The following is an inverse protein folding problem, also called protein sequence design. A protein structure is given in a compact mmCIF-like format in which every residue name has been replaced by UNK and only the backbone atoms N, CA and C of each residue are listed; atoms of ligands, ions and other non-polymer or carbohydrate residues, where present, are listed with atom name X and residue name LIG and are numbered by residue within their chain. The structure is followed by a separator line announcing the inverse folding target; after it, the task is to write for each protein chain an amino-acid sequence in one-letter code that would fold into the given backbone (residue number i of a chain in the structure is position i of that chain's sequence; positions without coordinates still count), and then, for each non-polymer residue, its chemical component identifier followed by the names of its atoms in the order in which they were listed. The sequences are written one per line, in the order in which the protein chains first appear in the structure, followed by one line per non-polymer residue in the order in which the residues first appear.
data_IF_201402745906
#
_entry.id   IF_201402745906
#
_cell.length_a   1.000
_cell.length_b   1.000
_cell.length_c   1.000
_cell.angle_alpha   90.00
_cell.angle_beta   90.00
_cell.angle_gamma   90.00
#
_symmetry.space_group_name_H-M   'P 1'
#
loop_
_entity.id
_entity.type
_entity.pdbx_description
1 polymer ?
#
# COMPACT_ATOMS: atom_id res chain seq x y z
N UNK A 1 31.92 -31.25 -9.65
CA UNK A 1 33.07 -30.35 -10.89
C UNK A 1 33.62 -29.30 -10.13
N UNK A 2 32.75 -29.18 -8.64
CA UNK A 2 33.22 -27.52 -8.21
C UNK A 2 34.89 -27.67 -7.89
N UNK A 3 35.57 -26.84 -7.82
CA UNK A 3 36.80 -26.53 -8.17
C UNK A 3 37.56 -26.39 -9.25
N UNK A 4 36.57 -27.17 -9.93
CA UNK A 4 37.20 -27.34 -12.08
C UNK A 4 37.48 -25.99 -12.34
N UNK A 5 38.41 -25.53 -13.37
CA UNK A 5 38.71 -24.78 -14.53
C UNK A 5 38.09 -25.25 -15.52
N UNK A 6 36.99 -24.45 -16.50
CA UNK A 6 36.81 -24.81 -17.66
C UNK A 6 36.75 -23.73 -18.09
N UNK A 7 36.98 -23.91 -19.97
CA UNK A 7 36.28 -23.15 -20.68
C UNK A 7 35.05 -22.82 -21.07
N UNK A 8 33.85 -21.56 -21.33
CA UNK A 8 33.31 -21.50 -21.57
C UNK A 8 33.41 -20.86 -23.18
N UNK A 9 32.88 -21.42 -24.36
CA UNK A 9 33.04 -20.67 -25.98
C UNK A 9 32.09 -20.23 -26.30
N UNK A 10 31.91 -19.13 -26.53
CA UNK A 10 30.78 -18.39 -27.33
C UNK A 10 30.85 -18.32 -28.80
N UNK A 11 29.68 -18.83 -29.50
CA UNK A 11 29.94 -18.12 -31.22
C UNK A 11 28.58 -18.04 -31.19
N UNK A 12 27.91 -17.15 -31.95
CA UNK A 12 26.83 -16.10 -31.86
C UNK A 12 26.09 -15.87 -30.85
N UNK A 13 25.03 -16.51 -30.73
CA UNK A 13 23.57 -16.48 -29.87
C UNK A 13 23.63 -18.26 -28.86
N UNK A 14 25.46 -19.00 -28.63
CA UNK A 14 25.58 -19.90 -28.18
C UNK A 14 26.50 -20.09 -27.62
N UNK A 15 26.57 -20.41 -26.45
CA UNK A 15 27.60 -20.88 -25.51
C UNK A 15 27.62 -22.58 -25.45
N UNK A 16 29.07 -22.74 -25.09
CA UNK A 16 29.83 -24.09 -25.09
C UNK A 16 30.39 -24.75 -24.46
N UNK A 17 30.14 -25.75 -23.38
CA UNK A 17 30.83 -26.12 -22.51
C UNK A 17 31.70 -27.66 -23.57
N UNK A 18 31.29 -28.10 -24.18
CA UNK A 18 31.79 -29.08 -25.10
C UNK A 18 31.42 -28.71 -26.76
N UNK A 19 31.98 -29.45 -27.25
CA UNK A 19 31.85 -28.98 -29.19
C UNK A 19 30.45 -29.58 -29.91
N UNK A 20 29.53 -30.25 -29.02
CA UNK A 20 28.77 -31.08 -30.12
C UNK A 20 27.56 -30.48 -29.04
N UNK A 21 27.44 -29.63 -27.69
CA UNK A 21 26.15 -29.36 -27.21
C UNK A 21 26.11 -28.00 -27.03
N UNK A 22 25.35 -27.12 -27.81
CA UNK A 22 25.16 -25.82 -28.07
C UNK A 22 23.93 -25.26 -26.60
N UNK A 23 24.68 -23.88 -25.42
CA UNK A 23 23.37 -23.55 -24.52
C UNK A 23 22.81 -22.31 -25.33
N UNK A 24 21.98 -21.93 -25.25
CA UNK A 24 21.19 -20.85 -25.38
C UNK A 24 21.74 -19.44 -24.63
N UNK A 25 22.44 -18.36 -24.84
CA UNK A 25 23.01 -16.98 -24.33
C UNK A 25 22.01 -16.89 -22.85
N UNK A 26 20.36 -17.40 -23.19
CA UNK A 26 19.06 -17.13 -22.52
C UNK A 26 19.47 -17.85 -21.15
N UNK A 27 19.83 -19.38 -21.53
CA UNK A 27 20.40 -20.31 -20.62
C UNK A 27 21.95 -19.99 -19.69
N UNK A 28 22.35 -19.32 -20.37
CA UNK A 28 23.66 -18.77 -19.57
C UNK A 28 24.06 -17.68 -18.71
N UNK A 29 22.32 -17.54 -18.72
CA UNK A 29 22.57 -16.27 -17.21
C UNK A 29 22.61 -15.26 -17.92
N UNK A 30 23.00 -14.88 -18.74
CA UNK A 30 23.28 -13.30 -19.86
C UNK A 30 22.07 -12.83 -20.37
N UNK A 31 20.88 -13.28 -20.27
CA UNK A 31 19.59 -12.78 -20.75
C UNK A 31 19.00 -11.11 -20.49
N UNK A 32 19.29 -11.18 -18.63
CA UNK A 32 19.08 -9.95 -17.85
C UNK A 32 20.37 -8.81 -18.11
N UNK A 33 21.66 -9.23 -18.89
CA UNK A 33 22.48 -7.73 -18.84
C UNK A 33 22.21 -7.57 -20.77
N UNK A 34 21.51 -8.46 -21.27
CA UNK A 34 21.47 -8.29 -23.25
C UNK A 34 20.54 -7.72 -23.27
N UNK A 35 19.98 -6.10 -22.64
CA UNK A 35 18.30 -5.60 -23.01
C UNK A 35 18.26 -4.75 -23.98
N UNK A 36 18.88 -5.40 -25.54
CA UNK A 36 18.85 -4.53 -26.75
C UNK A 36 18.79 -5.71 -27.46
N UNK A 37 17.28 -5.57 -28.43
CA UNK A 37 17.25 -6.58 -29.59
C UNK A 37 18.29 -7.39 -30.54
N UNK A 38 18.13 -8.71 -30.58
CA UNK A 38 19.17 -9.19 -31.15
C UNK A 38 20.77 -8.99 -30.96
N UNK A 39 21.42 -9.51 -30.09
CA UNK A 39 22.79 -9.62 -29.91
C UNK A 39 23.80 -11.18 -29.44
N UNK A 40 24.16 -11.19 -30.78
CA UNK A 40 24.79 -12.36 -30.52
C UNK A 40 26.36 -12.24 -30.38
N UNK A 41 27.07 -12.88 -30.50
CA UNK A 41 28.83 -12.53 -30.02
C UNK A 41 29.00 -12.65 -30.96
N UNK A 42 29.82 -10.76 -31.38
CA UNK A 42 30.05 -10.88 -33.04
C UNK A 42 31.14 -11.30 -33.75
N UNK A 43 32.12 -11.74 -32.52
CA UNK A 43 33.99 -12.46 -33.29
C UNK A 43 33.57 -13.60 -31.71
N UNK A 44 33.91 -15.01 -32.08
CA UNK A 44 33.84 -16.00 -31.35
C UNK A 44 34.94 -15.40 -29.91
N UNK A 45 34.14 -16.10 -28.62
CA UNK A 45 34.94 -15.42 -27.85
C UNK A 45 34.87 -16.58 -26.96
N UNK A 46 35.75 -16.49 -25.43
CA UNK A 46 36.10 -17.65 -24.47
C UNK A 46 36.33 -16.87 -23.39
N UNK A 47 35.90 -17.63 -22.26
CA UNK A 47 36.02 -17.10 -20.89
C UNK A 47 36.15 -18.82 -20.28
N UNK A 48 37.44 -18.35 -19.59
CA UNK A 48 37.96 -19.11 -18.37
C UNK A 48 37.06 -19.37 -17.02
N UNK A 49 36.59 -19.34 -16.69
CA UNK A 49 35.60 -19.83 -15.19
C UNK A 49 36.25 -20.83 -14.17
N UNK A 50 35.84 -20.51 -13.32
CA UNK A 50 35.47 -21.98 -12.18
C UNK A 50 34.66 -22.13 -11.63
N UNK A 51 34.25 -23.45 -11.74
CA UNK A 51 33.20 -24.05 -10.92
C UNK A 51 32.89 -23.52 -9.49
N UNK A 52 31.89 -22.96 -9.02
CA UNK A 52 31.76 -22.82 -7.50
C UNK A 52 31.02 -23.91 -7.02
N UNK A 53 29.70 -24.42 -8.12
CA UNK A 53 28.94 -25.18 -7.30
C UNK A 53 28.11 -25.64 -8.87
N UNK A 54 28.11 -27.14 -8.69
CA UNK A 54 27.50 -28.29 -9.70
C UNK A 54 26.18 -28.65 -9.46
N UNK A 55 25.24 -28.27 -9.78
CA UNK A 55 23.81 -29.15 -9.30
C UNK A 55 22.94 -29.72 -10.04
N UNK A 56 23.29 -31.26 -10.11
CA UNK A 56 22.97 -32.39 -11.38
C UNK A 56 21.13 -32.12 -11.40
N UNK A 57 20.73 -31.94 -10.43
CA UNK A 57 19.43 -32.01 -10.54
C UNK A 57 18.64 -31.14 -11.31
N UNK A 58 18.91 -30.10 -11.10
CA UNK A 58 18.84 -28.81 -11.97
C UNK A 58 19.61 -28.79 -13.67
N UNK A 59 20.53 -29.57 -13.45
CA UNK A 59 21.01 -29.42 -15.20
C UNK A 59 22.39 -28.41 -14.91
N UNK A 60 22.94 -27.79 -13.83
CA UNK A 60 23.05 -26.42 -13.72
C UNK A 60 24.17 -25.84 -13.08
N UNK A 61 25.22 -25.26 -13.84
CA UNK A 61 26.52 -25.21 -13.30
C UNK A 61 26.75 -23.32 -12.44
N UNK A 62 26.86 -23.16 -11.15
CA UNK A 62 27.25 -21.75 -11.07
C UNK A 62 29.02 -21.34 -11.01
N UNK A 63 29.20 -20.67 -11.97
CA UNK A 63 31.07 -20.48 -11.67
C UNK A 63 31.42 -19.12 -11.56
N UNK A 64 32.84 -18.85 -11.37
CA UNK A 64 33.03 -17.29 -11.25
C UNK A 64 34.14 -17.18 -12.53
N UNK A 65 33.73 -15.82 -13.44
CA UNK A 65 34.44 -15.94 -14.90
C UNK A 65 36.10 -15.32 -13.84
N UNK A 66 36.94 -16.09 -14.87
CA UNK A 66 38.56 -16.12 -13.95
C UNK A 66 39.19 -14.83 -15.34
N UNK A 67 38.82 -15.35 -16.68
CA UNK A 67 39.07 -14.27 -17.56
C UNK A 67 38.06 -14.45 -18.42
N UNK A 68 38.53 -12.98 -19.10
CA UNK A 68 37.39 -12.79 -20.73
C UNK A 68 38.28 -12.66 -22.04
N UNK A 69 38.27 -13.36 -22.73
CA UNK A 69 38.73 -13.50 -24.23
C UNK A 69 38.45 -13.20 -25.58
N UNK A 70 38.76 -12.81 -26.56
CA UNK A 70 38.57 -12.63 -27.67
C UNK A 70 39.05 -13.46 -28.90
N UNK A 71 38.24 -14.40 -29.17
CA UNK A 71 39.35 -15.62 -30.35
C UNK A 71 38.30 -16.95 -30.20
N UNK A 72 39.15 -17.74 -31.03
CA UNK A 72 38.71 -19.26 -31.12
C UNK A 72 39.67 -19.84 -29.68
N UNK A 73 39.54 -20.75 -29.19
CA UNK A 73 40.04 -21.51 -28.28
C UNK A 73 39.73 -23.12 -28.69
N UNK A 74 40.70 -24.41 -28.40
CA UNK A 74 39.98 -25.68 -28.01
C UNK A 74 39.76 -25.69 -26.17
N UNK A 75 38.79 -26.68 -25.86
CA UNK A 75 38.70 -27.25 -24.66
C UNK A 75 40.17 -28.16 -24.31
N UNK A 76 40.17 -27.86 -22.88
CA UNK A 76 41.64 -28.27 -22.72
C UNK A 76 41.12 -29.72 -22.21
N UNK A 77 42.33 -30.82 -21.99
CA UNK A 77 41.92 -32.30 -21.70
C UNK A 77 41.34 -32.86 -20.49
N UNK A 78 41.38 -32.04 -19.37
CA UNK A 78 40.49 -32.01 -17.94
C UNK A 78 38.77 -32.07 -18.78
N UNK A 79 38.99 -31.04 -19.33
CA UNK A 79 37.64 -30.53 -19.60
C UNK A 79 37.01 -31.57 -20.79
N UNK A 80 37.88 -32.25 -22.25
CA UNK A 80 37.09 -33.02 -22.44
C UNK A 80 36.90 -34.53 -21.78
N UNK A 81 37.79 -34.76 -20.83
CA UNK A 81 37.65 -36.08 -19.69
C UNK A 81 36.38 -35.51 -19.11
N UNK A 82 36.14 -35.05 -18.62
CA UNK A 82 34.92 -34.60 -18.00
C UNK A 82 33.26 -34.25 -18.88
N UNK A 83 33.90 -34.36 -20.32
CA UNK A 83 32.64 -33.87 -21.09
C UNK A 83 31.21 -35.13 -21.18
N UNK A 84 31.13 -36.58 -20.37
CA UNK A 84 30.14 -36.48 -19.98
C UNK A 84 29.15 -36.47 -18.67
N UNK A 85 29.59 -35.26 -18.11
CA UNK A 85 29.25 -34.66 -16.86
C UNK A 85 28.85 -32.92 -17.70
N UNK A 86 29.31 -32.81 -18.15
CA UNK A 86 29.48 -31.29 -19.18
C UNK A 86 28.17 -31.49 -20.15
N UNK A 87 27.90 -32.65 -20.93
CA UNK A 87 26.90 -32.65 -21.81
C UNK A 87 25.39 -32.95 -20.79
N UNK A 88 25.72 -33.04 -19.57
CA UNK A 88 24.10 -32.70 -18.96
C UNK A 88 23.61 -31.39 -18.27
N UNK A 89 24.92 -30.69 -18.32
CA UNK A 89 24.38 -29.27 -17.84
C UNK A 89 23.72 -28.73 -19.24
N UNK A 90 22.38 -28.19 -18.74
CA UNK A 90 21.58 -27.07 -19.39
C UNK A 90 21.57 -25.79 -19.04
N UNK A 91 22.09 -25.25 -17.65
CA UNK A 91 22.25 -24.26 -17.41
C UNK A 91 23.12 -23.74 -16.79
N UNK A 92 23.66 -22.45 -17.07
CA UNK A 92 25.26 -21.86 -16.80
C UNK A 92 24.66 -20.45 -16.33
N UNK A 93 25.52 -20.01 -14.96
CA UNK A 93 24.90 -19.17 -14.46
C UNK A 93 26.53 -18.36 -13.07
N UNK A 94 26.64 -17.09 -13.73
CA UNK A 94 27.80 -16.45 -13.18
C UNK A 94 27.51 -15.38 -11.63
N UNK A 95 28.94 -15.99 -10.45
CA UNK A 95 29.12 -15.32 -9.79
C UNK A 95 28.99 -13.73 -9.99
N UNK A 96 30.02 -12.98 -10.18
CA UNK A 96 29.99 -11.82 -10.85
C UNK A 96 30.54 -11.99 -12.46
N UNK A 97 29.51 -11.01 -13.25
CA UNK A 97 30.44 -10.61 -14.40
C UNK A 97 30.59 -8.87 -14.51
N UNK A 98 32.27 -9.16 -14.86
CA UNK A 98 32.49 -7.76 -15.38
C UNK A 98 32.07 -7.60 -16.38
N UNK A 99 31.20 -6.23 -16.35
CA UNK A 99 30.36 -5.87 -17.34
C UNK A 99 31.30 -4.97 -18.20
N UNK A 100 32.82 -4.85 -18.26
CA UNK A 100 33.10 -4.55 -19.18
C UNK A 100 34.07 -5.46 -20.13
N UNK A 101 34.59 -6.40 -19.56
CA UNK A 101 34.88 -8.01 -20.27
C UNK A 101 34.33 -8.48 -20.94
N UNK A 102 32.20 -8.16 -20.51
CA UNK A 102 31.38 -8.74 -21.20
C UNK A 102 30.81 -7.90 -22.24
N UNK A 103 31.06 -6.83 -21.83
CA UNK A 103 30.77 -5.50 -23.20
C UNK A 103 31.94 -5.91 -24.38
N UNK A 104 33.37 -5.95 -23.91
CA UNK A 104 34.74 -6.17 -24.76
C UNK A 104 33.86 -7.83 -25.22
N UNK A 105 33.72 -8.70 -24.96
CA UNK A 105 34.08 -9.40 -25.88
C UNK A 105 33.01 -10.05 -26.22
N UNK A 106 31.57 -9.27 -26.15
CA UNK A 106 30.24 -8.96 -27.16
C UNK A 106 30.56 -8.18 -28.73
N UNK A 107 31.35 -7.26 -28.30
CA UNK A 107 31.41 -6.39 -29.39
C UNK A 107 32.52 -6.66 -30.00
N UNK A 108 33.26 -7.43 -29.68
CA UNK A 108 34.87 -7.92 -29.92
C UNK A 108 35.80 -7.10 -30.47
N UNK A 109 35.61 -5.62 -29.35
CA UNK A 109 35.89 -4.71 -29.74
C UNK A 109 37.52 -3.94 -28.90
N UNK A 110 38.49 -5.16 -29.61
CA UNK A 110 39.81 -5.29 -28.92
C UNK A 110 40.23 -6.65 -28.95
N UNK A 111 41.66 -6.08 -29.50
CA UNK A 111 42.76 -7.36 -29.14
C UNK A 111 43.06 -7.89 -27.88
N UNK A 112 43.49 -8.75 -27.01
CA UNK A 112 43.56 -9.60 -25.68
C UNK A 112 42.80 -9.90 -24.95
N UNK A 113 43.22 -10.68 -23.58
CA UNK A 113 42.82 -11.30 -22.17
C UNK A 113 42.39 -10.20 -21.47
N UNK A 114 41.09 -9.80 -21.16
CA UNK A 114 40.60 -9.14 -20.02
C UNK A 114 40.76 -9.66 -18.64
N UNK A 115 41.02 -9.10 -17.37
CA UNK A 115 40.61 -9.94 -16.17
C UNK A 115 40.10 -9.37 -15.43
N UNK A 116 39.20 -10.20 -14.61
CA UNK A 116 38.08 -8.59 -13.51
C UNK A 116 38.66 -8.05 -12.82
N UNK A 117 38.44 -6.69 -13.15
CA UNK A 117 38.94 -5.86 -11.96
C UNK A 117 39.31 -6.30 -10.38
N UNK A 118 40.30 -6.81 -9.67
CA UNK A 118 40.25 -7.01 -8.23
C UNK A 118 40.02 -5.64 -7.60
N UNK A 119 38.81 -5.25 -6.90
CA UNK A 119 38.83 -4.19 -6.02
C UNK A 119 39.99 -4.20 -5.09
N UNK A 120 40.71 -3.03 -4.91
CA UNK A 120 41.83 -2.70 -4.04
C UNK A 120 41.31 -3.02 -2.38
N UNK A 121 42.97 -3.77 -2.35
CA UNK A 121 42.94 -4.31 -0.67
C UNK A 121 43.99 -3.49 -0.55
N UNK A 122 44.46 -2.72 0.96
CA UNK A 122 45.55 -1.92 0.76
C UNK A 122 46.63 -2.58 1.20
N UNK A 123 47.37 -1.80 0.44
CA UNK A 123 49.42 -1.94 0.55
C UNK A 123 50.04 -3.84 0.18
N UNK A 124 50.71 -3.78 -0.82
CA UNK A 124 51.93 -4.22 -0.99
C UNK A 124 52.98 -4.43 0.22
N UNK A 125 52.82 -5.67 1.03
CA UNK A 125 54.45 -5.96 1.54
C UNK A 125 55.18 -6.77 0.39
N UNK A 126 56.04 -6.25 -0.10
CA UNK A 126 57.57 -7.06 -0.83
C UNK A 126 57.91 -8.10 0.19
N UNK A 127 57.66 -9.55 -0.65
CA UNK A 127 58.38 -10.32 -0.20
C UNK A 127 59.55 -10.49 -0.96
N UNK A 128 61.00 -10.65 -0.33
CA UNK A 128 62.37 -10.78 -0.82
C UNK A 128 61.71 -12.78 -0.57
N UNK A 129 62.00 -13.22 -1.67
CA UNK A 129 62.07 -14.95 -1.96
C UNK A 129 62.85 -15.54 -0.72
N UNK A 130 62.49 -16.59 -0.11
CA UNK A 130 63.26 -17.84 0.48
C UNK A 130 62.65 -19.18 0.40
N UNK A 131 63.37 -20.08 0.29
CA UNK A 131 62.40 -21.73 0.24
C UNK A 131 62.32 -22.21 1.27
N UNK A 132 61.53 -23.18 1.46
CA UNK A 132 61.30 -24.27 1.78
C UNK A 132 61.08 -24.12 3.33
N UNK A 133 59.49 -25.36 3.55
CA UNK A 133 59.42 -26.17 4.65
C UNK A 133 58.64 -25.63 5.88
N UNK A 134 57.24 -25.97 6.44
CA UNK A 134 57.37 -26.63 7.48
C UNK A 134 55.97 -26.76 7.54
N UNK A 135 55.09 -27.81 7.51
CA UNK A 135 53.74 -28.04 7.74
C UNK A 135 53.66 -27.84 9.26
N UNK A 136 52.55 -27.27 10.71
CA UNK A 136 51.90 -27.80 11.23
C UNK A 136 51.18 -26.52 11.59
N UNK A 137 49.79 -27.28 11.74
CA UNK A 137 48.83 -26.65 12.76
C UNK A 137 47.62 -25.10 12.59
N UNK A 138 47.39 -25.01 11.87
CA UNK A 138 46.03 -23.88 11.19
C UNK A 138 45.18 -23.80 12.34
N UNK A 139 45.52 -22.37 13.17
CA UNK A 139 44.12 -22.15 14.34
C UNK A 139 43.18 -22.22 13.37
N UNK A 140 41.91 -22.34 14.01
CA UNK A 140 40.79 -22.34 13.42
C UNK A 140 40.29 -20.76 13.50
N UNK A 141 40.44 -20.24 12.10
CA UNK A 141 40.05 -18.97 11.64
C UNK A 141 38.30 -19.00 11.85
N UNK A 142 38.51 -18.10 13.26
CA UNK A 142 37.26 -17.41 13.72
C UNK A 142 36.65 -16.61 12.27
N UNK A 143 35.47 -17.18 11.75
CA UNK A 143 34.57 -16.74 11.27
C UNK A 143 33.82 -15.18 11.61
N UNK A 144 34.87 -14.21 11.14
CA UNK A 144 33.49 -12.99 11.56
C UNK A 144 33.39 -12.33 10.45
N UNK A 145 31.71 -12.65 11.04
CA UNK A 145 30.43 -12.68 9.75
C UNK A 145 30.79 -10.89 9.15
N UNK A 146 30.80 -11.53 7.84
CA UNK A 146 30.66 -10.34 6.50
C UNK A 146 29.61 -9.77 6.93
N UNK A 147 29.89 -8.09 7.12
CA UNK A 147 29.26 -7.37 6.92
C UNK A 147 28.94 -6.13 6.04
N UNK A 148 27.42 -6.42 5.24
CA UNK A 148 27.24 -5.15 4.29
C UNK A 148 26.44 -4.54 4.30
N UNK A 149 26.44 -3.18 3.92
CA UNK A 149 25.15 -1.98 4.07
C UNK A 149 25.49 -1.56 2.50
N UNK A 150 23.20 -1.90 2.38
CA UNK A 150 23.11 -0.86 1.20
C UNK A 150 21.72 0.23 1.02
N UNK A 151 22.23 1.03 0.31
CA UNK A 151 21.01 2.06 0.65
C UNK A 151 20.94 3.00 -0.82
N UNK A 152 19.56 2.67 -0.66
CA UNK A 152 18.73 2.91 -2.44
C UNK A 152 17.31 3.94 -2.32
N UNK A 153 17.39 4.63 -3.24
CA UNK A 153 16.52 5.57 -3.17
C UNK A 153 15.78 5.15 -4.24
N UNK A 154 14.24 5.23 -4.09
CA UNK A 154 13.04 4.93 -5.17
C UNK A 154 11.71 5.65 -4.92
N UNK A 155 11.18 5.36 -5.75
CA UNK A 155 9.38 5.58 -5.82
C UNK A 155 8.91 4.61 -6.01
N UNK A 156 7.87 4.63 -5.44
CA UNK A 156 6.32 3.36 -5.27
C UNK A 156 5.34 4.42 -4.93
N UNK A 157 4.51 3.72 -6.20
CA UNK A 157 2.61 3.91 -6.07
C UNK A 157 2.46 4.44 -4.35
N UNK A 158 1.72 4.87 -4.62
CA UNK A 158 0.59 5.32 -2.97
C UNK A 158 -0.17 4.18 -2.93
N UNK A 159 -1.04 3.48 -4.11
CA UNK A 159 -2.15 2.51 -4.74
C UNK A 159 -1.23 1.20 -3.97
N UNK A 160 -0.28 1.12 -4.18
CA UNK A 160 0.92 -0.31 -4.16
C UNK A 160 1.47 -0.41 -2.50
N UNK A 161 1.31 0.59 -1.82
CA UNK A 161 1.84 0.24 -0.24
C UNK A 161 0.31 -0.19 -0.11
N UNK A 162 0.39 -1.18 0.91
CA UNK A 162 -0.33 -1.35 2.09
C UNK A 162 -0.16 -0.90 3.64
N UNK A 163 -1.14 -0.12 3.96
CA UNK A 163 -1.27 0.31 4.77
C UNK A 163 -1.53 -0.35 6.21
N UNK A 164 -0.85 -0.55 7.39
CA UNK A 164 -0.61 -1.26 8.72
C UNK A 164 -1.07 -0.61 9.67
N UNK A 165 -0.79 -1.58 11.25
CA UNK A 165 -0.94 -0.72 12.15
C UNK A 165 0.48 0.10 12.58
N UNK A 166 0.23 1.13 12.13
CA UNK A 166 1.85 1.73 12.86
C UNK A 166 2.66 2.03 11.51
N UNK A 167 2.01 2.11 10.36
CA UNK A 167 3.09 2.49 9.39
C UNK A 167 2.24 1.94 7.64
N UNK A 168 3.47 1.96 6.71
CA UNK A 168 2.76 1.41 5.32
C UNK A 168 4.02 0.12 5.36
N UNK A 169 3.47 -1.14 4.55
CA UNK A 169 4.52 -2.00 3.81
C UNK A 169 4.22 -2.07 2.60
N UNK A 170 5.37 -2.72 1.61
CA UNK A 170 5.23 -3.06 0.78
C UNK A 170 6.77 -3.40 0.40
N UNK A 171 6.43 -4.55 -0.77
CA UNK A 171 7.80 -5.19 -1.37
C UNK A 171 8.74 -4.90 -2.60
N UNK A 172 9.30 -5.15 -2.60
CA UNK A 172 10.20 -4.15 -3.97
C UNK A 172 11.40 -5.32 -3.70
N UNK A 173 12.33 -5.24 -5.14
CA UNK A 173 14.01 -5.76 -5.33
C UNK A 173 14.31 -4.50 -5.16
N UNK A 174 15.63 -4.45 -4.65
CA UNK A 174 16.44 -3.60 -4.62
C UNK A 174 18.06 -4.07 -5.56
N UNK A 175 18.79 -3.30 -6.19
CA UNK A 175 19.36 -3.26 -7.29
C UNK A 175 20.78 -4.31 -6.53
N UNK A 176 21.34 -5.29 -6.92
CA UNK A 176 22.26 -6.08 -6.93
C UNK A 176 21.18 -7.00 -5.94
N UNK A 177 19.97 -7.55 -5.22
CA UNK A 177 19.20 -8.38 -4.61
C UNK A 177 18.46 -9.64 -5.37
N UNK A 178 18.67 -10.40 -5.36
CA UNK A 178 17.57 -11.14 -6.03
C UNK A 178 16.43 -11.25 -5.47
N UNK A 179 16.29 -11.62 -3.99
CA UNK A 179 15.01 -11.55 -3.01
C UNK A 179 14.16 -10.62 -3.54
N UNK A 180 12.62 -10.63 -3.37
CA UNK A 180 11.80 -9.51 -2.88
C UNK A 180 11.91 -9.46 -1.49
N UNK A 181 12.22 -7.99 -0.74
CA UNK A 181 12.38 -7.65 0.52
C UNK A 181 10.92 -6.98 0.96
N UNK A 182 10.41 -7.28 1.84
CA UNK A 182 9.26 -6.61 2.72
C UNK A 182 10.03 -4.97 2.95
N UNK A 183 9.69 -3.73 3.01
CA UNK A 183 9.65 -2.98 3.53
C UNK A 183 8.53 -2.63 4.13
N UNK A 184 9.06 -1.65 5.72
CA UNK A 184 7.88 -1.08 6.58
C UNK A 184 8.54 -0.02 6.68
N UNK A 185 7.46 1.03 6.64
CA UNK A 185 8.35 2.83 7.05
C UNK A 185 7.08 2.81 8.03
N UNK A 186 7.50 3.03 9.13
CA UNK A 186 6.88 3.76 10.41
C UNK A 186 5.92 5.19 10.76
N UNK A 187 5.27 4.91 10.85
CA UNK A 187 4.46 6.13 11.46
C UNK A 187 2.85 5.69 12.36
N UNK A 188 3.05 6.43 13.30
CA UNK A 188 2.18 5.70 14.40
C UNK A 188 0.89 6.14 14.35
N UNK A 189 0.72 7.41 13.26
CA UNK A 189 -0.58 7.66 13.13
C UNK A 189 -1.51 6.95 12.10
N UNK A 190 -0.48 5.91 11.59
CA UNK A 190 -1.49 5.22 10.77
C UNK A 190 -2.21 4.19 11.20
N UNK A 191 -3.00 3.21 10.30
CA UNK A 191 -3.66 2.23 10.80
C UNK A 191 -4.34 1.43 9.52
N UNK A 192 -4.42 -0.09 9.95
CA UNK A 192 -5.07 -0.54 8.84
C UNK A 192 -6.11 -0.15 8.07
N UNK A 193 -7.00 0.12 8.70
CA UNK A 193 -8.34 0.38 8.30
C UNK A 193 -8.25 1.76 7.15
N UNK A 194 -7.28 2.51 6.89
CA UNK A 194 -6.85 3.48 6.00
C UNK A 194 -6.53 2.96 4.56
N UNK A 195 -6.55 2.11 4.74
CA UNK A 195 -6.01 1.58 3.50
C UNK A 195 -7.63 1.32 2.48
N UNK A 196 -9.10 1.29 3.09
CA UNK A 196 -9.65 1.51 1.93
C UNK A 196 -10.08 2.70 1.65
N UNK A 197 -9.35 3.87 1.97
CA UNK A 197 -9.30 5.18 1.48
C UNK A 197 -8.19 5.74 1.36
N UNK A 198 -7.12 4.62 0.94
CA UNK A 198 -6.16 5.28 0.65
C UNK A 198 -5.64 6.15 -0.80
N UNK A 199 -6.96 6.57 -1.74
CA UNK A 199 -6.77 7.60 -2.83
C UNK A 199 -6.93 8.81 -1.72
N UNK A 200 -7.43 8.63 -0.71
CA UNK A 200 -7.81 10.54 -0.18
C UNK A 200 -6.18 10.64 -0.03
N UNK A 201 -5.79 9.52 0.86
CA UNK A 201 -4.49 10.08 1.50
C UNK A 201 -3.25 10.21 0.19
N UNK A 202 -3.91 10.09 -1.10
CA UNK A 202 -2.90 10.72 -2.46
C UNK A 202 -3.28 12.38 -2.67
N UNK A 203 -4.72 12.36 -2.64
CA UNK A 203 -5.33 13.32 -3.19
C UNK A 203 -5.07 14.53 -2.46
N UNK A 204 -5.08 14.74 -0.83
CA UNK A 204 -4.81 15.90 -0.03
C UNK A 204 -3.55 16.23 -0.17
N UNK A 205 -2.33 15.77 0.29
CA UNK A 205 -0.92 15.88 -0.52
C UNK A 205 -0.79 15.88 -2.05
N UNK A 206 -1.57 15.88 -3.22
CA UNK A 206 -1.51 16.06 -4.13
C UNK A 206 -0.37 14.92 -4.87
N UNK A 207 0.26 14.05 -4.49
CA UNK A 207 1.15 12.88 -4.94
C UNK A 207 0.33 11.70 -5.00
N UNK A 208 0.71 10.70 -5.86
CA UNK A 208 0.65 9.85 -6.32
C UNK A 208 1.81 8.64 -6.13
N UNK A 209 2.75 8.95 -5.52
CA UNK A 209 4.10 8.56 -5.50
C UNK A 209 4.13 9.02 -4.40
N UNK A 210 5.29 8.01 -3.15
CA UNK A 210 6.03 8.25 -2.12
C UNK A 210 7.14 7.77 -2.66
N UNK A 211 8.25 9.20 -2.26
CA UNK A 211 9.76 8.11 -2.40
C UNK A 211 10.33 8.03 -1.25
N UNK A 212 10.57 6.51 -1.37
CA UNK A 212 10.97 5.70 -0.46
C UNK A 212 13.02 5.76 -0.25
N UNK A 213 13.70 6.23 1.08
CA UNK A 213 15.38 5.86 1.16
C UNK A 213 14.78 4.50 1.72
N UNK A 214 16.04 3.44 2.09
CA UNK A 214 15.87 2.47 2.36
C UNK A 214 17.33 2.04 2.50
N UNK A 215 17.75 1.65 3.19
CA UNK A 215 19.25 0.89 4.51
C UNK A 215 18.56 -0.38 4.83
N UNK A 216 19.56 -0.95 4.02
CA UNK A 216 19.66 -2.47 4.32
C UNK A 216 20.96 -3.16 4.73
N UNK A 217 21.25 -4.02 5.99
CA UNK A 217 22.30 -4.17 6.71
C UNK A 217 22.20 -5.89 6.08
N UNK A 218 23.06 -6.75 5.51
CA UNK A 218 23.33 -7.90 5.21
C UNK A 218 24.59 -8.35 6.09
N UNK A 219 24.43 -9.80 6.82
CA UNK A 219 25.45 -10.28 7.37
C UNK A 219 25.50 -11.40 6.41
N UNK A 220 26.34 -12.27 6.02
CA UNK A 220 26.79 -13.42 5.20
C UNK A 220 25.57 -13.67 4.35
N UNK A 221 25.66 -12.45 3.50
CA UNK A 221 24.61 -12.72 2.42
C UNK A 221 22.80 -12.57 2.95
N UNK A 222 22.76 -12.94 4.57
CA UNK A 222 21.18 -12.49 4.93
C UNK A 222 20.91 -11.04 5.61
N UNK A 223 19.60 -10.58 5.40
CA UNK A 223 19.36 -9.97 5.87
C UNK A 223 19.30 -9.73 7.23
N UNK A 224 19.93 -8.84 8.10
CA UNK A 224 20.10 -8.60 9.95
C UNK A 224 19.44 -7.39 10.01
N UNK A 225 19.11 -6.25 8.76
CA UNK A 225 18.37 -4.93 9.22
C UNK A 225 18.05 -4.40 7.99
N UNK A 226 16.31 -4.43 7.82
CA UNK A 226 15.94 -3.31 6.69
C UNK A 226 15.07 -2.22 7.07
N UNK A 227 15.46 -0.86 7.15
CA UNK A 227 14.95 0.41 7.90
C UNK A 227 14.96 1.14 6.44
N UNK A 228 13.61 1.73 5.81
CA UNK A 228 12.54 1.99 4.88
C UNK A 228 12.18 3.71 5.92
N UNK A 229 12.19 4.79 4.91
CA UNK A 229 11.74 6.06 5.45
C UNK A 229 11.10 7.05 4.15
N UNK A 230 10.41 7.74 4.20
CA UNK A 230 9.40 8.40 3.48
C UNK A 230 8.94 9.24 4.13
N UNK A 231 8.68 11.10 3.49
CA UNK A 231 8.69 12.30 4.20
C UNK A 231 7.57 12.29 3.67
N UNK A 232 6.79 11.70 2.62
CA UNK A 232 5.57 11.81 2.01
C UNK A 232 4.64 11.10 3.22
N UNK A 233 5.42 9.66 4.14
CA UNK A 233 4.46 8.75 4.43
C UNK A 233 4.33 9.38 6.26
N UNK A 234 5.67 10.27 6.71
CA UNK A 234 5.69 11.06 8.03
C UNK A 234 4.61 12.29 7.69
N UNK A 235 4.40 13.63 6.70
CA UNK A 235 3.39 13.46 6.62
C UNK A 235 1.96 13.40 6.72
N UNK A 236 1.74 11.97 6.63
CA UNK A 236 0.31 11.67 7.59
C UNK A 236 0.57 11.58 8.61
N UNK A 237 0.18 12.60 9.44
CA UNK A 237 -0.39 13.14 10.91
C UNK A 237 -1.70 13.06 11.20
N UNK A 238 -2.15 13.15 12.30
CA UNK A 238 -3.44 13.70 12.72
C UNK A 238 -3.87 15.09 11.94
N UNK A 239 -3.53 16.03 11.86
CA UNK A 239 -3.60 16.76 10.72
C UNK A 239 -4.04 16.84 9.54
N UNK A 240 -3.56 15.98 8.84
CA UNK A 240 -3.39 15.04 7.41
C UNK A 240 -4.86 14.08 7.52
N UNK A 241 -4.39 13.55 8.57
CA UNK A 241 -5.63 12.68 8.61
C UNK A 241 -7.16 13.28 8.89
N UNK A 242 -7.12 14.39 9.57
CA UNK A 242 -8.47 15.07 9.93
C UNK A 242 -9.22 15.67 8.30
N UNK A 243 -8.05 16.48 7.54
CA UNK A 243 -8.48 17.00 6.25
C UNK A 243 -8.83 15.61 5.43
N UNK A 244 -8.22 14.56 5.55
CA UNK A 244 -9.16 12.94 4.16
C UNK A 244 -10.40 13.12 5.52
N UNK A 245 -10.40 13.01 5.83
CA UNK A 245 -11.46 12.82 6.99
C UNK A 245 -13.07 13.64 6.30
N UNK A 246 -12.30 15.00 6.48
CA UNK A 246 -13.07 16.32 5.55
C UNK A 246 -13.69 15.97 4.24
N UNK A 247 -12.61 15.70 3.74
CA UNK A 247 -12.72 15.40 2.61
C UNK A 247 -13.78 14.03 1.82
N UNK A 248 -13.55 13.11 2.51
CA UNK A 248 -14.37 11.86 2.74
C UNK A 248 -15.87 11.89 3.19
N UNK A 249 -16.08 12.44 3.90
CA UNK A 249 -17.47 13.08 3.99
C UNK A 249 -18.31 14.36 3.40
N UNK A 250 -17.43 15.35 2.56
CA UNK A 250 -17.64 16.27 1.54
C UNK A 250 -18.06 15.57 0.28
N UNK A 251 -17.44 14.60 -0.02
CA UNK A 251 -17.99 13.88 -1.58
C UNK A 251 -19.16 12.79 -1.36
N UNK A 252 -19.32 12.21 0.32
CA UNK A 252 -20.70 11.52 -0.11
C UNK A 252 -21.97 12.42 0.04
N UNK A 253 -21.44 13.92 0.46
CA UNK A 253 -22.86 14.94 0.37
C UNK A 253 -23.01 15.06 -1.31
N UNK A 254 -22.04 15.14 -2.21
CA UNK A 254 -21.88 15.49 -3.55
C UNK A 254 -23.20 14.60 -4.65
N UNK A 255 -22.83 13.27 -4.01
CA UNK A 255 -23.74 12.12 -4.94
C UNK A 255 -24.97 12.20 -4.41
N UNK A 256 -25.68 11.90 -5.45
CA UNK A 256 -27.23 12.72 -5.52
C UNK A 256 -28.31 11.88 -6.65
N UNK A 257 -27.29 11.36 -7.51
CA UNK A 257 -28.04 10.27 -8.37
C UNK A 257 -28.33 8.38 -8.11
N UNK A 258 -28.12 7.87 -7.44
CA UNK A 258 -28.19 6.64 -6.70
C UNK A 258 -30.12 6.68 -6.78
N UNK A 259 -30.13 5.73 -7.61
CA UNK A 259 -32.00 5.26 -7.70
C UNK A 259 -32.13 4.66 -6.72
N UNK A 260 -32.22 4.68 -5.22
CA UNK A 260 -32.50 4.03 -4.31
C UNK A 260 -34.03 3.65 -3.31
N UNK A 261 -34.53 2.98 -3.51
CA UNK A 261 -35.82 2.94 -2.45
C UNK A 261 -35.57 2.95 -1.22
N UNK A 262 -34.75 2.88 -0.30
CA UNK A 262 -34.16 3.32 0.89
C UNK A 262 -33.70 4.60 1.08
N UNK A 263 -34.55 5.27 2.41
CA UNK A 263 -34.22 6.88 2.73
C UNK A 263 -33.34 6.88 4.01
N UNK A 264 -33.80 5.72 4.94
CA UNK A 264 -33.10 6.38 5.88
C UNK A 264 -32.24 5.12 6.43
N UNK A 265 -31.03 5.61 6.42
CA UNK A 265 -29.35 5.05 6.24
C UNK A 265 -29.02 5.20 7.74
N UNK A 266 -28.18 3.94 8.26
CA UNK A 266 -27.30 3.98 9.57
C UNK A 266 -25.86 4.98 8.71
N UNK A 267 -25.17 5.16 9.88
CA UNK A 267 -24.02 5.85 9.51
C UNK A 267 -23.27 4.45 8.29
N UNK A 268 -22.89 3.30 8.77
CA UNK A 268 -22.41 2.15 8.05
C UNK A 268 -22.99 2.00 6.53
N UNK A 269 -24.41 2.39 6.87
CA UNK A 269 -24.77 1.79 5.17
C UNK A 269 -24.83 3.18 4.25
N UNK A 270 -24.76 4.60 5.20
CA UNK A 270 -24.61 5.72 4.09
C UNK A 270 -23.70 5.42 3.53
N UNK A 271 -22.23 5.69 4.40
CA UNK A 271 -20.74 5.58 3.59
C UNK A 271 -21.12 4.04 2.93
N UNK A 272 -21.44 3.12 2.78
CA UNK A 272 -21.28 2.08 2.05
C UNK A 272 -21.74 2.47 0.44
N UNK A 273 -23.11 3.15 0.86
CA UNK A 273 -24.01 3.46 -0.37
C UNK A 273 -23.20 4.93 -1.01
N UNK A 274 -22.93 5.60 -0.56
CA UNK A 274 -22.55 7.28 -1.27
C UNK A 274 -21.05 7.49 -1.13
N UNK A 275 -20.60 6.47 -0.42
CA UNK A 275 -18.57 6.53 -0.61
C UNK A 275 -18.43 6.82 -2.04
N UNK A 276 -17.15 6.88 -2.44
CA UNK A 276 -16.35 6.43 -3.72
C UNK A 276 -16.18 5.17 -4.05
N UNK A 277 -15.50 4.72 -2.91
CA UNK A 277 -15.11 3.18 -2.85
C UNK A 277 -16.05 2.70 -1.64
N UNK A 278 -16.45 1.39 -1.73
CA UNK A 278 -16.74 0.34 -1.51
C UNK A 278 -16.37 0.23 -0.15
N UNK A 279 -16.67 0.39 0.98
CA UNK A 279 -16.09 0.54 2.49
C UNK A 279 -17.65 -0.35 3.04
N UNK A 280 -16.74 -1.55 3.80
CA UNK A 280 -18.00 -1.90 4.70
C UNK A 280 -17.92 -2.05 5.98
N UNK A 281 -16.73 -0.79 6.49
CA UNK A 281 -17.01 -0.76 7.65
C UNK A 281 -16.31 0.86 7.76
N UNK A 282 -16.80 1.88 7.98
CA UNK A 282 -15.99 3.31 8.18
C UNK A 282 -14.80 3.26 8.83
N UNK A 283 -14.15 3.94 8.38
CA UNK A 283 -12.27 3.62 8.52
C UNK A 283 -12.07 4.86 10.02
N UNK A 284 -12.69 6.01 10.24
CA UNK A 284 -12.53 6.94 10.85
C UNK A 284 -13.89 6.81 11.57
N UNK A 285 -14.64 6.35 12.12
CA UNK A 285 -15.50 7.01 13.66
C UNK A 285 -15.77 5.56 13.93
N UNK A 286 -15.93 5.77 14.95
CA UNK A 286 -16.47 4.26 16.11
C UNK A 286 -17.69 4.71 16.27
N UNK A 287 -18.11 5.47 16.47
CA UNK A 287 -19.81 6.22 16.82
C UNK A 287 -19.78 7.46 16.36
N UNK A 288 -21.37 7.36 16.12
CA UNK A 288 -22.00 8.72 15.24
C UNK A 288 -21.79 10.17 15.87
N UNK A 289 -21.61 10.10 17.02
CA UNK A 289 -21.65 11.34 17.38
C UNK A 289 -20.45 12.34 16.98
N UNK A 290 -19.01 11.80 17.24
CA UNK A 290 -17.90 12.29 16.43
C UNK A 290 -17.80 12.50 14.83
N UNK A 291 -18.25 11.88 13.88
CA UNK A 291 -18.87 11.65 12.69
C UNK A 291 -20.06 13.21 12.69
N UNK A 292 -21.22 13.51 13.53
CA UNK A 292 -21.88 14.64 13.78
C UNK A 292 -20.75 15.95 13.87
N UNK A 293 -19.71 15.88 15.17
CA UNK A 293 -19.39 17.35 15.37
C UNK A 293 -18.57 17.20 14.34
N UNK A 294 -17.61 16.18 13.57
CA UNK A 294 -16.53 16.92 12.29
C UNK A 294 -17.37 17.55 10.92
N UNK A 295 -18.26 16.63 10.88
CA UNK A 295 -19.26 17.36 9.47
C UNK A 295 -20.27 18.74 10.24
N UNK A 296 -19.95 18.86 11.38
CA UNK A 296 -20.99 20.30 11.59
C UNK A 296 -19.71 21.03 11.65
N UNK A 297 -18.16 20.75 12.12
CA UNK A 297 -17.03 21.43 11.89
C UNK A 297 -16.78 22.14 10.35
N UNK A 298 -17.12 21.51 9.48
CA UNK A 298 -16.84 21.19 8.12
C UNK A 298 -18.15 22.30 7.02
N UNK A 299 -19.56 21.89 7.89
CA UNK A 299 -20.21 22.97 7.11
C UNK A 299 -20.53 23.90 7.81
N UNK A 300 -21.38 24.96 6.60
CA UNK A 300 -21.46 26.36 7.47
C UNK A 300 -23.10 25.94 7.47
N UNK A 301 -23.20 25.46 8.40
CA UNK A 301 -24.71 25.10 8.58
C UNK A 301 -25.75 25.89 9.62
N UNK A 302 -26.72 26.10 8.78
CA UNK A 302 -27.71 26.78 9.47
C UNK A 302 -28.27 26.14 11.04
N UNK A 303 -27.84 25.25 11.31
CA UNK A 303 -28.53 24.14 12.46
C UNK A 303 -27.53 24.06 13.09
N UNK A 304 -26.32 24.57 12.65
CA UNK A 304 -25.36 24.31 13.58
C UNK A 304 -25.42 23.81 15.31
N UNK A 305 -26.15 25.06 16.29
CA UNK A 305 -26.84 24.51 17.38
C UNK A 305 -27.43 23.55 17.84
N UNK A 306 -28.54 23.18 17.13
CA UNK A 306 -29.52 22.56 16.97
C UNK A 306 -28.96 21.32 16.84
N UNK A 307 -28.48 21.18 16.35
CA UNK A 307 -27.74 19.30 16.16
C UNK A 307 -26.64 19.12 16.86
N UNK A 308 -26.07 20.18 17.08
CA UNK A 308 -25.09 19.63 18.12
C UNK A 308 -25.48 19.38 19.72
N UNK A 309 -26.96 20.12 19.52
CA UNK A 309 -27.58 19.53 20.88
C UNK A 309 -28.50 18.24 20.82
N UNK A 310 -29.36 18.43 19.76
CA UNK A 310 -29.83 16.59 19.19
C UNK A 310 -28.82 15.20 19.69
N UNK A 311 -27.57 15.99 18.61
CA UNK A 311 -26.51 14.60 19.20
C UNK A 311 -25.91 14.32 20.56
N UNK A 312 -25.93 15.21 21.64
CA UNK A 312 -25.44 15.49 22.81
C UNK A 312 -26.22 14.21 23.31
N UNK A 313 -27.96 14.67 23.12
CA UNK A 313 -29.38 14.04 23.53
C UNK A 313 -29.59 12.52 22.96
N UNK A 314 -29.02 12.32 21.86
CA UNK A 314 -29.19 11.04 21.31
C UNK A 314 -29.38 9.55 22.20
N UNK A 315 -29.61 9.17 21.90
CA UNK A 315 -29.71 7.74 22.79
C UNK A 315 -29.75 6.43 21.75
N UNK A 316 -28.02 6.65 21.64
CA UNK A 316 -27.62 6.03 20.68
C UNK A 316 -27.16 4.27 21.32
N UNK A 317 -27.78 3.67 22.09
CA UNK A 317 -27.83 2.64 23.02
C UNK A 317 -29.25 1.57 22.33
N UNK A 318 -30.23 2.74 21.75
CA UNK A 318 -31.49 1.96 21.66
C UNK A 318 -31.71 2.48 20.16
N UNK A 319 -31.46 3.18 19.61
CA UNK A 319 -31.39 3.81 18.38
C UNK A 319 -29.96 4.34 17.90
N UNK A 320 -29.30 3.43 16.86
CA UNK A 320 -27.98 4.16 15.55
C UNK A 320 -28.71 5.54 15.44
N UNK A 321 -28.11 6.76 14.80
CA UNK A 321 -28.58 8.07 14.51
C UNK A 321 -28.92 7.46 12.96
N UNK A 322 -29.87 7.97 12.60
CA UNK A 322 -29.91 7.68 10.68
C UNK A 322 -29.72 9.11 10.30
N UNK A 323 -29.72 8.87 8.79
CA UNK A 323 -29.10 9.71 8.00
C UNK A 323 -30.32 9.93 6.71
N UNK A 324 -30.37 11.09 6.24
CA UNK A 324 -31.28 11.02 4.84
C UNK A 324 -30.67 12.13 4.03
N UNK A 325 -30.59 11.43 2.77
CA UNK A 325 -29.66 12.34 2.00
C UNK A 325 -30.09 13.35 1.03
N UNK A 326 -31.15 13.62 0.81
CA UNK A 326 -32.44 14.95 0.18
C UNK A 326 -33.58 14.96 1.07
N UNK A 327 -33.84 15.91 1.83
CA UNK A 327 -32.65 17.19 2.14
C UNK A 327 -31.99 16.64 2.90
N UNK A 328 -30.21 16.81 3.34
CA UNK A 328 -29.36 16.30 4.41
C UNK A 328 -29.94 16.58 5.53
N UNK A 329 -29.83 15.66 6.39
CA UNK A 329 -30.96 15.30 7.58
C UNK A 329 -31.03 14.43 8.35
N UNK A 330 -31.25 14.38 9.83
CA UNK A 330 -30.91 13.47 10.88
C UNK A 330 -32.35 12.92 11.15
N UNK A 331 -32.02 11.60 11.98
CA UNK A 331 -33.54 11.44 12.77
C UNK A 331 -32.41 11.00 13.79
N UNK A 332 -33.06 11.74 14.80
CA UNK A 332 -32.96 11.47 16.35
C UNK A 332 -33.66 11.05 17.79
N UNK A 333 -33.41 10.01 18.22
CA UNK A 333 -33.99 9.88 19.13
C UNK A 333 -34.11 10.54 20.52
N UNK A 334 -34.95 11.02 21.69
CA UNK A 334 -34.81 11.80 22.40
C UNK A 334 -35.20 10.95 23.72
N UNK A 335 -34.97 10.89 24.96
CA UNK A 335 -35.81 10.40 26.02
C UNK A 335 -36.51 11.73 26.45
N UNK A 336 -38.18 12.11 26.84
CA UNK A 336 -38.85 12.87 27.63
C UNK A 336 -38.83 12.18 29.06
N UNK A 337 -39.68 12.48 29.90
CA UNK A 337 -40.21 11.78 30.95
C UNK A 337 -40.97 10.70 30.77
N UNK A 338 -41.89 10.84 29.64
CA UNK A 338 -43.25 9.57 29.58
C UNK A 338 -42.86 8.57 28.30
N UNK A 339 -42.41 9.65 27.63
CA UNK A 339 -41.98 8.93 25.81
C UNK A 339 -40.62 9.80 25.66
N UNK A 340 -40.48 8.52 24.19
CA UNK A 340 -39.45 8.72 23.42
C UNK A 340 -40.00 9.38 22.28
N UNK A 341 -39.52 10.42 21.94
CA UNK A 341 -38.89 11.87 20.97
C UNK A 341 -38.28 11.61 19.38
N UNK A 342 -39.00 10.70 18.79
CA UNK A 342 -38.50 10.92 16.79
C UNK A 342 -38.00 12.15 16.57
N UNK A 343 -37.20 12.80 16.57
CA UNK A 343 -36.38 14.62 15.90
C UNK A 343 -35.68 14.08 14.73
N UNK A 344 -36.57 14.75 13.75
CA UNK A 344 -35.84 14.93 12.42
C UNK A 344 -35.61 16.51 12.35
N UNK A 345 -34.33 16.89 11.70
CA UNK A 345 -33.96 17.97 11.80
C UNK A 345 -32.81 18.12 10.66
N UNK A 346 -33.08 18.85 9.29
CA UNK A 346 -32.34 19.38 8.67
C UNK A 346 -30.95 20.32 8.80
N UNK A 347 -29.57 19.57 7.93
CA UNK A 347 -28.14 20.04 7.97
C UNK A 347 -28.38 21.65 8.03
N UNK A 348 -28.77 22.10 6.61
CA UNK A 348 -28.68 23.23 5.83
C UNK A 348 -29.66 23.95 5.23
N UNK A 349 -30.87 23.31 5.33
CA UNK A 349 -32.30 24.08 4.69
C UNK A 349 -32.96 24.46 6.17
N UNK A 350 -34.06 25.42 5.72
CA UNK A 350 -34.58 26.39 6.10
C UNK A 350 -35.84 25.56 6.86
N UNK A 351 -36.03 24.67 7.31
CA UNK A 351 -37.11 23.60 7.13
C UNK A 351 -36.94 23.84 8.59
N UNK A 352 -38.18 23.62 9.52
CA UNK A 352 -38.42 23.23 10.89
C UNK A 352 -37.85 21.95 11.14
N UNK A 353 -38.20 21.53 12.72
CA UNK A 353 -37.35 20.40 13.37
C UNK A 353 -38.62 20.07 13.35
N UNK A 354 -39.23 18.91 13.32
CA UNK A 354 -39.97 17.93 13.12
C UNK A 354 -40.09 16.89 14.27
N UNK A 355 -40.99 16.50 15.50
CA UNK A 355 -41.24 15.58 16.23
C UNK A 355 -42.39 14.69 15.96
N UNK A 356 -41.98 13.44 16.81
CA UNK A 356 -42.90 12.05 16.82
C UNK A 356 -42.85 12.05 18.02
N UNK A 357 -44.13 12.17 19.10
CA UNK A 357 -43.71 11.67 20.48
C UNK A 357 -44.40 9.79 20.51
N UNK A 358 -43.81 8.61 20.74
CA UNK A 358 -44.15 7.30 21.32
C UNK A 358 -43.97 6.92 22.64
N UNK A 359 -44.60 6.00 22.92
CA UNK A 359 -44.85 5.46 23.92
C UNK A 359 -42.95 4.60 23.97
N UNK A 360 -42.66 4.52 24.75
CA UNK A 360 -41.07 3.59 25.28
C UNK A 360 -41.19 2.30 25.68
N UNK A 361 -41.51 1.70 23.94
CA UNK A 361 -41.80 0.71 23.59
C UNK A 361 -40.83 -0.08 22.02
N UNK A 362 -40.08 -0.40 22.29
CA UNK A 362 -39.43 -0.72 21.15
C UNK A 362 -40.24 -1.54 19.41
N UNK A 363 -41.35 -1.76 19.98
CA UNK A 363 -42.04 -2.44 18.76
C UNK A 363 -42.65 -0.96 18.19
N UNK A 364 -43.38 -0.11 19.24
CA UNK A 364 -43.67 0.88 18.35
C UNK A 364 -42.87 1.89 17.87
N UNK A 365 -41.45 1.80 18.55
CA UNK A 365 -39.92 2.58 17.66
C UNK A 365 -40.14 2.70 15.90
N UNK A 366 -40.18 0.63 16.10
CA UNK A 366 -39.49 -0.30 15.19
C UNK A 366 -40.53 0.05 13.91
N UNK A 367 -42.38 0.51 13.94
CA UNK A 367 -43.22 0.84 13.58
C UNK A 367 -43.64 2.21 13.07
N UNK A 368 -42.66 2.89 13.90
CA UNK A 368 -42.39 4.70 13.78
C UNK A 368 -41.65 4.51 12.63
N UNK A 369 -40.67 3.87 12.95
CA UNK A 369 -39.50 3.94 11.83
C UNK A 369 -39.60 4.05 10.51
N UNK A 370 -40.73 2.73 9.98
CA UNK A 370 -41.26 2.65 8.87
C UNK A 370 -41.85 3.40 8.36
N UNK A 371 -43.26 3.80 9.46
CA UNK A 371 -44.22 4.80 9.02
C UNK A 371 -43.55 6.24 8.41
N UNK A 372 -42.12 6.65 9.07
CA UNK A 372 -41.26 7.66 8.77
C UNK A 372 -40.89 7.67 7.65
N UNK A 373 -39.82 6.18 7.02
CA UNK A 373 -39.47 6.12 5.65
C UNK A 373 -40.60 6.16 4.64
N UNK A 374 -42.26 5.61 4.84
CA UNK A 374 -42.81 5.76 3.72
C UNK A 374 -43.50 7.29 3.54
N UNK A 375 -43.25 8.11 4.88
CA UNK A 375 -43.74 9.41 4.48
C UNK A 375 -42.64 10.21 3.75
N UNK A 376 -41.11 9.89 4.44
CA UNK A 376 -40.09 10.50 3.34
C UNK A 376 -40.12 10.00 2.00
N UNK A 377 -40.48 9.05 1.37
CA UNK A 377 -41.09 8.04 0.08
C UNK A 377 -42.05 9.82 -0.50
N UNK A 378 -43.01 9.66 0.51
CA UNK A 378 -44.27 10.70 -0.20
C UNK A 378 -44.04 11.55 -0.34
N UNK A 379 -43.05 12.63 0.63
CA UNK A 379 -43.01 13.80 0.72
C UNK A 379 -42.02 14.09 -1.05
N UNK A 380 -41.11 12.95 -1.67
CA UNK A 380 -40.21 13.21 -2.35
C UNK A 380 -41.16 13.04 -3.82
N UNK A 381 -42.62 12.38 -3.71
CA UNK A 381 -43.15 12.28 -5.01
C UNK A 381 -44.35 13.31 -4.59
N UNK A 382 -45.13 13.71 -3.97
CA UNK A 382 -46.11 14.47 -3.62
C UNK A 382 -45.71 16.08 -3.00
N UNK A 383 -44.86 16.17 -2.54
CA UNK A 383 -44.63 17.45 -1.83
C UNK A 383 -44.69 17.99 -0.49
N UNK A 384 -44.01 18.22 0.18
CA UNK A 384 -44.40 18.31 2.01
C UNK A 384 -45.62 18.68 2.51
N UNK A 385 -46.22 19.60 1.83
CA UNK A 385 -47.63 20.37 2.06
C UNK A 385 -48.87 19.08 2.27
N UNK A 386 -48.67 18.16 1.21
CA UNK A 386 -49.90 17.03 1.55
C UNK A 386 -49.87 16.39 3.23
N UNK A 387 -48.35 16.20 3.58
CA UNK A 387 -48.10 15.17 4.94
C UNK A 387 -48.73 16.49 6.18
N UNK A 388 -48.08 17.71 5.86
CA UNK A 388 -48.26 18.61 7.19
C UNK A 388 -49.55 18.47 7.61
N UNK A 389 -50.52 18.55 6.65
CA UNK A 389 -51.77 18.34 6.72
C UNK A 389 -52.92 17.61 7.31
N UNK A 390 -51.75 15.96 7.10
CA UNK A 390 -52.15 14.48 7.36
C UNK A 390 -51.78 14.02 8.79
N UNK A 391 -51.07 14.67 9.77
CA UNK A 391 -50.62 14.71 10.45
C UNK A 391 -51.35 14.58 11.82
N UNK A 392 -50.72 13.46 12.90
CA UNK A 392 -51.86 13.17 13.85
C UNK A 392 -51.42 14.10 15.12
N UNK A 393 -52.14 13.58 16.23
CA UNK A 393 -52.06 14.60 17.34
C UNK A 393 -50.88 13.74 17.91
N UNK A 394 -49.61 13.26 17.70
CA UNK A 394 -48.81 13.05 18.27
C UNK A 394 -47.62 13.63 17.30
N UNK A 395 -47.55 14.26 16.78
CA UNK A 395 -46.84 15.26 15.89
C UNK A 395 -46.57 16.90 16.26
N UNK A 396 -45.22 17.51 15.83
CA UNK A 396 -44.86 18.52 16.35
C UNK A 396 -44.19 18.92 15.70
N UNK A 397 -44.03 20.81 15.21
CA UNK A 397 -43.20 20.86 14.63
C UNK A 397 -42.77 22.23 15.20
N UNK A 398 -41.34 22.84 15.64
CA UNK A 398 -40.52 24.05 15.62
C UNK A 398 -40.15 24.66 14.33
N UNK A 399 -40.64 25.84 14.37
CA UNK A 399 -40.23 27.04 13.40
C UNK A 399 -38.85 27.83 13.83
N UNK A 400 -37.91 27.14 13.05
CA UNK A 400 -36.81 28.39 13.40
C UNK A 400 -36.81 29.52 13.43
N UNK A 401 -36.49 30.42 14.38
CA UNK A 401 -36.25 31.88 14.11
C UNK A 401 -34.75 32.58 13.65
N UNK A 402 -34.92 33.19 12.52
CA UNK A 402 -33.14 33.25 12.01
C UNK A 402 -32.81 34.86 12.16
N UNK A 403 -33.99 35.12 12.67
CA UNK A 403 -33.69 36.76 13.07
C UNK A 403 -32.78 37.03 14.16
N UNK A 404 -32.31 36.56 14.99
CA UNK A 404 -31.08 36.77 15.97
C UNK A 404 -30.78 35.26 16.18
N UNK A 405 -29.64 35.10 15.31
CA UNK A 405 -28.65 34.17 16.20
C UNK A 405 -28.48 33.33 17.51
N UNK A 406 -28.94 33.98 18.43
CA UNK A 406 -28.58 33.69 19.60
C UNK A 406 -29.92 33.45 20.65
N UNK A 407 -31.06 33.89 20.03
CA UNK A 407 -32.38 34.15 20.83
C UNK A 407 -33.03 33.12 19.88
N UNK A 408 -33.16 32.75 18.64
CA UNK A 408 -33.17 31.56 17.90
C UNK A 408 -33.10 30.06 18.72
N UNK A 409 -32.20 30.07 18.76
CA UNK A 409 -31.52 28.81 19.34
C UNK A 409 -32.24 28.60 20.85
N UNK A 410 -31.87 29.90 21.70
CA UNK A 410 -32.88 29.29 23.01
C UNK A 410 -34.15 29.00 22.86
N UNK A 411 -34.69 30.03 21.96
CA UNK A 411 -36.44 29.72 21.77
C UNK A 411 -36.61 28.42 21.14
N UNK A 412 -35.68 27.69 20.28
CA UNK A 412 -35.77 26.74 19.82
C UNK A 412 -35.46 25.37 20.63
N UNK A 413 -34.77 25.82 21.23
CA UNK A 413 -34.44 24.62 22.40
C UNK A 413 -35.29 24.81 23.51
N UNK A 414 -36.26 25.53 24.04
CA UNK A 414 -36.96 25.79 25.26
C UNK A 414 -38.60 24.96 24.70
N UNK A 415 -38.86 25.52 23.24
CA UNK A 415 -39.93 24.54 22.38
C UNK A 415 -39.70 23.03 22.55
N UNK A 416 -38.43 22.80 22.16
CA UNK A 416 -38.29 21.51 22.16
C UNK A 416 -38.41 20.33 23.78
N UNK A 417 -37.44 21.29 24.83
CA UNK A 417 -37.92 20.93 26.07
C UNK A 417 -39.11 20.81 26.71
N UNK A 418 -40.08 21.95 25.88
CA UNK A 418 -41.14 21.76 26.31
C UNK A 418 -41.86 20.42 25.98
N UNK A 419 -41.83 19.61 24.75
CA UNK A 419 -42.27 18.35 24.12
C UNK A 419 -41.49 17.28 25.02
N UNK A 420 -41.20 17.55 25.09
CA UNK A 420 -40.01 16.18 26.13
C UNK A 420 -40.44 15.73 27.49
N UNK A 421 -41.07 16.76 28.27
CA UNK A 421 -42.38 16.69 29.55
C UNK A 421 -43.11 15.53 29.26
#
# INVERSE_FOLDING_TARGET
MNGQEFKILFRQDKAFLIDDKPILLEKAGLSNILNIEKKEFKHPAYWTIRVINHNESEKKIYCEVLAYHIGETEFEQNQKQLSHKLNDIEIITFRNLDTAGLLTTLSGKGSGSFYPSKDVVPDRVKYPSIQSSIVNELPAIEKHPYKRTLTETFFVQIKNVRFILGGVSFDKKLQGHYKLIEFTISNHDIREEFDAVKNYFANVPKTKEIQVTAVVEFTDDEITSSVAKSSEIEQINNSLIDNVKFEFVRETKKKTSVDIDKNLFTMDEYFETFAEVKIKKNPFYDNEKDFINDLLKISNTKHYKQLRFLSSQHLHDIMKLRFIQKPFSFIFLIQGDKNYHVVWETLDTEEATYIWQIPKNPNVLKSTMRKLEDMINLMKIQGKRAYINAADESFRRINHDYSNLVDGFVKWKGDLESYLK
#
